data_IF_183437013218
#
_entry.id   IF_183437013218
#
_cell.length_a   1.000
_cell.length_b   1.000
_cell.length_c   1.000
_cell.angle_alpha   90.00
_cell.angle_beta   90.00
_cell.angle_gamma   90.00
#
_symmetry.space_group_name_H-M   'P 1'
#
loop_
_entity.id
_entity.type
_entity.pdbx_description
1 polymer ?
#
# COMPACT_ATOMS: atom_id res chain seq x y z
N UNK A 1 15.68 -1.01 8.20
CA UNK A 1 14.57 -1.86 7.77
C UNK A 1 13.84 -1.48 6.24
N UNK A 2 14.75 -0.54 5.54
CA UNK A 2 14.05 -0.31 4.18
C UNK A 2 14.28 -0.98 2.93
N UNK A 3 14.90 -2.50 3.46
CA UNK A 3 16.08 -2.66 2.22
C UNK A 3 14.60 -3.60 1.16
N UNK A 4 13.48 -3.84 1.78
CA UNK A 4 12.75 -3.95 0.62
C UNK A 4 12.41 -3.25 -0.65
N UNK A 5 12.59 -2.43 -0.25
CA UNK A 5 12.79 -1.08 -1.67
C UNK A 5 13.61 -1.15 -2.12
N UNK A 6 14.67 -1.72 -2.19
CA UNK A 6 15.98 -1.47 -2.91
C UNK A 6 15.66 -2.28 -4.45
N UNK A 7 16.08 -1.64 -5.60
CA UNK A 7 15.39 -1.93 -6.85
C UNK A 7 16.29 -3.55 -7.19
N UNK A 8 16.23 -4.56 -6.48
CA UNK A 8 16.88 -5.54 -6.98
C UNK A 8 16.73 -6.12 -8.66
N UNK A 9 17.46 -6.40 -9.20
CA UNK A 9 17.54 -6.72 -10.82
C UNK A 9 16.84 -7.95 -10.84
N UNK A 10 16.51 -8.35 -9.87
CA UNK A 10 16.24 -9.84 -9.94
C UNK A 10 14.02 -9.84 -10.29
N UNK A 11 13.62 -8.67 -9.20
CA UNK A 11 12.44 -8.69 -9.69
C UNK A 11 12.38 -7.95 -11.44
N UNK A 12 11.61 -8.60 -12.12
CA UNK A 12 11.35 -8.54 -13.65
C UNK A 12 10.14 -8.05 -13.63
N UNK A 13 9.02 -8.13 -13.18
CA UNK A 13 7.74 -7.82 -13.12
C UNK A 13 7.26 -6.27 -12.69
N UNK A 14 6.05 -5.75 -13.34
CA UNK A 14 6.06 -4.69 -12.89
C UNK A 14 4.86 -4.49 -12.19
N UNK A 15 4.55 -5.37 -11.24
CA UNK A 15 3.89 -5.58 -10.19
C UNK A 15 4.42 -5.83 -9.04
N UNK A 16 4.93 -5.43 -7.72
CA UNK A 16 5.49 -5.99 -6.59
C UNK A 16 4.59 -6.17 -5.52
N UNK A 17 4.32 -7.02 -5.10
CA UNK A 17 3.37 -8.05 -3.71
C UNK A 17 4.38 -7.85 -2.74
N UNK A 18 4.12 -6.82 -1.58
CA UNK A 18 4.68 -6.01 -0.80
C UNK A 18 3.86 -6.98 0.43
N UNK A 19 4.61 -7.42 1.21
CA UNK A 19 4.23 -8.58 2.38
C UNK A 19 4.70 -8.83 4.01
N UNK A 20 4.50 -8.22 4.94
CA UNK A 20 4.94 -8.74 5.93
C UNK A 20 5.10 -10.19 6.51
N UNK A 21 5.73 -10.57 7.33
CA UNK A 21 5.96 -11.75 7.77
C UNK A 21 4.47 -12.59 8.81
N UNK A 22 4.08 -11.64 9.13
CA UNK A 22 3.01 -12.14 9.88
C UNK A 22 1.66 -11.58 8.88
N UNK A 23 1.74 -11.39 7.89
CA UNK A 23 0.83 -11.41 7.06
C UNK A 23 -0.37 -12.50 6.39
N UNK A 24 -1.20 -13.19 6.13
CA UNK A 24 -1.51 -13.89 6.18
C UNK A 24 -3.13 -13.74 5.16
N UNK A 25 -2.79 -14.12 3.81
CA UNK A 25 -3.75 -13.83 2.70
C UNK A 25 -4.12 -15.21 2.08
N UNK A 26 -5.37 -15.42 1.38
CA UNK A 26 -5.41 -16.63 0.75
C UNK A 26 -5.06 -16.21 -0.86
N UNK A 27 -5.08 -17.19 -1.51
CA UNK A 27 -4.91 -17.11 -2.58
C UNK A 27 -6.11 -16.34 -4.05
N UNK A 28 -7.12 -16.52 -3.25
CA UNK A 28 -8.12 -15.59 -4.05
C UNK A 28 -8.36 -14.16 -3.43
N UNK A 29 -7.55 -13.54 -2.08
CA UNK A 29 -7.43 -12.09 -2.12
C UNK A 29 -6.19 -11.53 -3.03
N UNK A 30 -5.26 -12.31 -2.72
CA UNK A 30 -3.90 -12.50 -3.89
C UNK A 30 -4.50 -11.92 -5.30
N UNK A 31 -5.27 -12.80 -5.82
CA UNK A 31 -5.86 -12.47 -7.34
C UNK A 31 -6.89 -10.95 -7.57
N UNK A 32 -7.62 -11.49 -6.25
CA UNK A 32 -8.50 -9.99 -6.41
C UNK A 32 -7.35 -8.64 -6.53
N UNK A 33 -6.72 -8.99 -5.73
CA UNK A 33 -5.69 -7.24 -5.37
C UNK A 33 -4.94 -7.22 -6.24
N UNK A 34 -4.49 -8.20 -7.11
CA UNK A 34 -3.54 -8.50 -8.38
C UNK A 34 -4.68 -7.72 -9.36
N UNK A 35 -5.46 -7.98 -9.81
CA UNK A 35 -6.72 -7.39 -10.80
C UNK A 35 -7.22 -6.36 -10.19
N UNK A 36 -7.07 -5.56 -9.00
CA UNK A 36 -7.19 -4.55 -8.73
C UNK A 36 -6.28 -3.34 -9.05
N UNK A 37 -5.01 -3.93 -9.10
CA UNK A 37 -3.92 -3.29 -9.03
C UNK A 37 -3.59 -2.93 -10.91
N UNK A 38 -3.83 -4.01 -11.42
CA UNK A 38 -3.71 -4.15 -12.85
C UNK A 38 -4.86 -2.69 -14.37
N UNK A 39 -5.95 -2.76 -12.91
CA UNK A 39 -6.84 -1.60 -13.25
C UNK A 39 -6.58 -0.53 -12.57
N UNK A 40 -5.28 -0.23 -12.32
CA UNK A 40 -4.83 1.17 -11.11
C UNK A 40 -3.56 1.14 -10.80
N UNK A 41 -2.51 0.83 -11.64
CA UNK A 41 -0.84 0.45 -12.08
C UNK A 41 -0.71 1.35 -11.35
N UNK A 42 -0.92 2.64 -11.78
CA UNK A 42 -0.01 3.88 -10.92
C UNK A 42 -0.34 4.10 -9.18
N UNK A 43 -1.05 3.10 -8.26
CA UNK A 43 -1.90 3.27 -7.21
C UNK A 43 -1.22 1.90 -6.28
N UNK A 44 -1.25 2.59 -4.81
CA UNK A 44 -1.20 1.13 -3.95
C UNK A 44 -2.15 0.81 -3.64
N UNK A 45 -2.40 -0.32 -4.29
CA UNK A 45 -3.38 -1.12 -3.78
C UNK A 45 -3.21 -2.33 -2.82
N UNK A 46 -4.31 -2.12 -1.52
CA UNK A 46 -4.06 -3.06 -0.29
C UNK A 46 -4.95 -3.17 0.46
N UNK A 47 -4.86 -3.74 1.93
CA UNK A 47 -5.63 -4.16 2.76
C UNK A 47 -5.45 -3.35 4.33
N UNK A 48 -4.01 -2.82 4.60
CA UNK A 48 -4.22 -2.08 5.97
C UNK A 48 -4.23 -1.13 5.61
N UNK A 49 -5.22 -0.19 5.42
CA UNK A 49 -5.57 0.69 5.73
C UNK A 49 -4.89 1.99 6.46
N UNK A 50 -5.14 2.83 6.73
CA UNK A 50 -4.71 3.82 7.73
C UNK A 50 -4.78 5.47 7.14
N UNK A 51 -4.67 6.82 7.80
CA UNK A 51 -5.34 7.68 7.65
C UNK A 51 -4.23 8.97 8.53
N UNK A 52 -4.39 9.83 7.86
CA UNK A 52 -3.68 11.28 8.25
C UNK A 52 -4.56 12.10 9.09
N UNK A 53 -4.16 12.85 9.74
CA UNK A 53 -5.37 14.44 10.24
C UNK A 53 -4.34 15.60 10.57
N UNK A 54 -4.93 16.32 10.35
CA UNK A 54 -4.46 17.88 10.79
C UNK A 54 -5.05 18.04 12.36
N UNK A 55 -3.49 17.85 13.13
CA UNK A 55 -3.97 18.43 14.90
C UNK A 55 -3.98 20.17 14.78
N UNK A 56 -5.17 20.65 14.64
CA UNK A 56 -5.13 22.47 14.88
C UNK A 56 -4.53 22.70 16.34
N UNK A 57 -4.91 21.96 17.56
CA UNK A 57 -4.49 22.42 19.10
C UNK A 57 -2.86 22.23 19.23
N UNK A 58 -2.00 21.51 18.38
CA UNK A 58 -0.22 21.24 18.00
C UNK A 58 0.10 21.61 16.54
N UNK A 59 -0.70 21.98 16.07
CA UNK A 59 -0.26 22.80 14.61
C UNK A 59 0.49 22.17 14.04
N UNK A 60 0.27 20.31 13.72
CA UNK A 60 0.97 19.25 13.10
C UNK A 60 0.54 18.22 12.71
N UNK A 61 0.63 17.57 11.84
CA UNK A 61 0.15 16.56 11.22
C UNK A 61 0.04 14.87 12.29
N UNK A 62 -0.83 14.32 11.97
CA UNK A 62 -1.58 13.49 12.73
C UNK A 62 -1.87 12.05 12.02
N UNK A 63 -1.05 10.85 12.42
CA UNK A 63 -0.87 9.40 12.10
C UNK A 63 -2.52 8.93 12.96
N UNK A 64 -3.24 8.14 12.04
CA UNK A 64 -4.04 7.61 12.88
C UNK A 64 -4.49 6.13 12.33
N UNK A 65 -5.00 5.41 13.37
CA UNK A 65 -5.24 3.68 13.02
C UNK A 65 -6.73 3.40 13.21
N UNK A 66 -7.40 4.70 13.41
CA UNK A 66 -8.89 4.91 13.41
C UNK A 66 -9.74 4.04 12.07
N UNK A 67 -10.72 3.26 12.31
CA UNK A 67 -10.95 2.83 11.65
C UNK A 67 -12.13 3.71 10.57
N UNK A 68 -11.83 4.50 10.05
CA UNK A 68 -12.58 4.93 9.36
C UNK A 68 -12.89 5.27 7.58
N UNK A 69 -14.49 5.77 7.18
CA UNK A 69 -14.75 5.85 5.85
C UNK A 69 -13.69 6.17 4.72
N UNK A 70 -13.07 6.98 5.26
CA UNK A 70 -11.62 7.67 4.38
C UNK A 70 -10.39 7.44 5.39
N UNK A 71 -9.44 7.02 4.02
CA UNK A 71 -7.90 6.92 4.33
C UNK A 71 -7.16 6.96 3.26
N UNK A 72 -5.95 7.40 3.92
CA UNK A 72 -5.13 8.23 2.81
C UNK A 72 -3.46 7.43 2.37
N UNK A 73 -3.48 6.30 3.38
CA UNK A 73 -2.61 5.62 3.29
C UNK A 73 -2.74 4.17 3.20
N UNK A 74 -2.32 3.17 2.24
CA UNK A 74 -2.56 1.49 2.78
C UNK A 74 -0.81 1.32 2.55
N UNK A 75 -0.95 0.59 3.77
CA UNK A 75 0.35 -0.08 4.50
C UNK A 75 0.98 -1.15 3.60
N UNK A 76 2.05 -0.70 3.40
CA UNK A 76 3.27 -1.82 2.22
C UNK A 76 3.25 -3.22 3.03
N UNK A 77 2.78 -3.77 3.83
CA UNK A 77 3.14 -5.02 4.45
C UNK A 77 1.94 -5.85 4.22
N UNK A 78 0.71 -5.41 3.69
CA UNK A 78 -0.67 -6.27 2.39
C UNK A 78 -0.62 -5.19 1.14
N UNK A 79 0.07 -5.23 0.52
CA UNK A 79 -0.08 -4.11 -0.84
C UNK A 79 0.89 -4.83 -2.40
N UNK A 80 -0.01 -4.61 -3.25
CA UNK A 80 0.55 -4.80 -4.59
C UNK A 80 0.69 -3.16 -4.83
N UNK A 81 1.88 -2.53 -5.71
CA UNK A 81 1.90 -1.15 -6.09
C UNK A 81 2.91 -1.42 -7.20
N UNK A 82 3.14 -0.51 -8.13
CA UNK A 82 3.90 -0.89 -9.33
C UNK A 82 5.36 -0.56 -8.93
N UNK A 83 6.15 -1.41 -10.07
CA UNK A 83 7.82 -1.18 -9.65
C UNK A 83 8.16 -0.02 -11.09
N UNK A 84 7.31 -0.51 -12.02
CA UNK A 84 7.74 0.32 -13.65
C UNK A 84 6.74 -0.10 -14.37
N UNK A 85 6.38 1.64 -15.62
CA UNK A 85 5.87 1.15 -16.69
C UNK A 85 6.55 2.31 -17.81
N UNK A 86 7.30 2.17 -18.48
CA UNK A 86 7.90 3.31 -19.94
C UNK A 86 7.06 2.99 -20.82
N UNK A 87 6.53 4.46 -21.26
CA UNK A 87 5.98 5.49 -22.14
C UNK A 87 7.49 5.67 -23.43
N UNK A 88 7.54 5.45 -24.39
CA UNK A 88 8.71 5.67 -25.63
C UNK A 88 8.57 6.73 -25.76
N UNK A 89 9.32 7.66 -26.20
CA UNK A 89 9.82 9.07 -26.61
C UNK A 89 10.19 8.98 -28.46
N UNK A 90 9.56 9.38 -29.50
CA UNK A 90 9.76 9.21 -30.42
C UNK A 90 10.22 10.72 -30.28
N UNK A 91 11.77 10.78 -30.75
CA UNK A 91 12.46 12.02 -30.85
C UNK A 91 12.04 13.26 -31.46
N UNK A 92 11.70 14.25 -31.47
CA UNK A 92 11.03 15.59 -31.50
C UNK A 92 9.87 16.07 -31.21
N UNK A 93 9.70 16.00 -29.79
CA UNK A 93 8.53 16.90 -28.86
C UNK A 93 9.47 16.75 -27.52
N UNK A 94 9.67 17.64 -27.14
CA UNK A 94 10.10 18.02 -25.49
C UNK A 94 9.00 17.84 -24.50
N UNK A 95 8.52 16.75 -24.44
CA UNK A 95 7.72 16.37 -23.28
C UNK A 95 8.53 14.75 -22.39
N UNK A 96 9.37 15.49 -21.65
CA UNK A 96 10.02 14.30 -21.16
C UNK A 96 9.35 13.65 -19.80
N UNK A 97 8.41 12.56 -20.60
CA UNK A 97 8.21 11.45 -19.76
C UNK A 97 8.94 10.82 -18.82
N UNK A 98 9.50 11.42 -17.37
CA UNK A 98 9.84 10.57 -16.96
C UNK A 98 9.15 9.88 -16.01
N UNK A 99 8.03 8.93 -16.17
CA UNK A 99 7.86 7.74 -15.23
C UNK A 99 9.19 7.27 -14.36
N UNK A 100 8.86 7.85 -13.04
CA UNK A 100 9.93 7.79 -11.68
C UNK A 100 9.18 6.09 -11.17
N UNK A 101 10.33 5.09 -10.74
CA UNK A 101 10.01 4.05 -10.12
C UNK A 101 10.09 4.04 -8.77
N UNK A 102 8.92 3.62 -8.19
CA UNK A 102 8.61 3.76 -6.80
C UNK A 102 9.98 3.20 -5.91
N UNK A 103 10.54 1.82 -6.58
CA UNK A 103 11.54 1.54 -5.69
C UNK A 103 13.00 2.54 -6.52
N UNK A 104 12.74 2.75 -7.07
CA UNK A 104 14.31 3.86 -7.50
C UNK A 104 14.33 5.36 -6.97
N UNK A 105 12.93 5.53 -6.84
CA UNK A 105 12.20 6.56 -6.05
C UNK A 105 13.14 6.85 -4.95
N UNK A 106 12.32 5.71 -3.94
CA UNK A 106 12.38 5.36 -3.15
C UNK A 106 14.28 5.40 -2.72
N UNK A 107 15.14 4.81 -3.27
CA UNK A 107 16.55 4.98 -2.81
C UNK A 107 16.92 5.64 -3.78
N UNK A 108 16.66 6.45 -4.60
CA UNK A 108 18.14 7.34 -5.21
C UNK A 108 17.60 8.85 -5.10
N UNK A 109 16.01 9.00 -5.34
CA UNK A 109 15.96 10.23 -4.91
C UNK A 109 15.54 10.61 -3.69
N UNK A 110 14.76 9.95 -2.72
CA UNK A 110 14.70 10.36 -1.02
C UNK A 110 16.02 10.69 -0.28
N UNK A 111 16.38 11.64 0.18
CA UNK A 111 17.51 12.41 0.49
C UNK A 111 17.95 10.96 1.56
N UNK A 112 19.34 11.15 2.24
CA UNK A 112 19.75 10.07 3.00
C UNK A 112 19.76 10.27 4.53
N UNK A 113 18.72 11.76 4.89
CA UNK A 113 18.49 11.83 6.06
C UNK A 113 17.14 11.01 6.71
N UNK A 114 16.05 10.78 5.22
CA UNK A 114 14.69 10.23 6.02
C UNK A 114 14.97 8.78 5.71
N UNK A 115 16.01 8.18 4.95
CA UNK A 115 16.50 6.75 5.10
C UNK A 115 16.72 6.59 6.60
N UNK A 116 17.67 7.47 6.63
CA UNK A 116 18.39 7.43 8.07
C UNK A 116 17.77 7.33 9.18
N UNK A 117 16.21 7.89 9.00
CA UNK A 117 15.22 8.16 9.88
C UNK A 117 14.53 6.56 10.35
N UNK A 118 14.32 6.47 9.28
CA UNK A 118 13.61 5.39 9.02
C UNK A 118 14.05 3.84 9.63
N UNK A 119 15.66 4.26 9.23
CA UNK A 119 16.42 2.98 9.68
C UNK A 119 16.87 3.26 10.96
N UNK A 120 16.74 4.16 11.86
CA UNK A 120 16.99 4.55 13.53
C UNK A 120 15.47 4.30 14.40
N UNK A 121 14.81 4.32 13.61
CA UNK A 121 13.29 4.13 14.07
C UNK A 121 12.98 2.76 13.57
N UNK A 122 13.51 1.83 13.08
CA UNK A 122 12.81 0.57 12.25
C UNK A 122 11.24 0.83 12.02
N UNK A 123 10.89 1.66 11.59
CA UNK A 123 9.71 1.94 11.46
C UNK A 123 9.18 3.04 10.01
N UNK A 124 8.02 3.01 9.63
CA UNK A 124 7.64 4.37 9.01
C UNK A 124 8.40 4.12 6.92
N UNK A 125 8.64 3.47 6.82
CA UNK A 125 9.29 3.05 5.56
C UNK A 125 7.78 3.11 4.88
N UNK A 126 6.63 2.30 5.51
CA UNK A 126 5.30 2.23 4.45
C UNK A 126 4.74 3.62 4.55
N UNK A 127 5.33 4.73 5.12
CA UNK A 127 4.67 6.15 5.41
C UNK A 127 5.14 6.62 4.36
N UNK A 128 6.68 6.68 4.35
CA UNK A 128 7.08 7.42 3.62
C UNK A 128 7.02 6.97 1.85
N UNK A 129 6.44 5.64 1.77
CA UNK A 129 6.64 5.08 0.49
C UNK A 129 5.40 5.51 0.26
N UNK A 130 4.09 5.71 0.68
CA UNK A 130 2.50 6.17 0.78
C UNK A 130 3.02 7.98 0.46
N UNK A 131 3.99 8.56 1.26
CA UNK A 131 4.21 10.01 0.68
C UNK A 131 4.78 10.36 -0.76
N UNK A 132 5.78 9.34 -1.41
CA UNK A 132 6.41 9.54 -1.99
C UNK A 132 5.72 9.08 -3.23
N UNK A 133 5.02 7.95 -3.43
CA UNK A 133 3.33 7.53 -3.98
C UNK A 133 2.54 8.94 -4.27
N UNK A 134 2.06 9.43 -3.57
CA UNK A 134 1.07 10.05 -3.29
C UNK A 134 2.01 11.97 -3.91
N UNK A 135 3.28 11.99 -3.60
CA UNK A 135 3.61 13.21 -4.17
C UNK A 135 4.18 12.70 -5.86
N UNK A 136 4.33 11.97 -6.29
CA UNK A 136 4.33 11.66 -7.82
C UNK A 136 3.05 11.50 -8.94
N UNK A 137 2.74 10.49 -7.83
CA UNK A 137 0.81 10.30 -9.15
C UNK A 137 -0.04 11.62 -8.73
N UNK A 138 -0.02 12.54 -7.59
CA UNK A 138 -1.16 13.14 -7.44
C UNK A 138 -2.70 12.10 -7.14
N UNK A 139 -2.33 10.79 -6.74
CA UNK A 139 -3.78 9.94 -6.49
C UNK A 139 -3.45 9.47 -5.23
N UNK A 140 -4.89 9.29 -4.60
CA UNK A 140 -4.69 8.73 -3.37
C UNK A 140 -4.75 7.06 -3.40
N UNK A 141 -4.64 6.35 -2.44
CA UNK A 141 -4.77 4.52 -2.63
C UNK A 141 -5.77 4.07 -2.97
N UNK A 142 -5.80 2.95 -2.62
CA UNK A 142 -7.03 1.73 -3.34
C UNK A 142 -7.31 0.55 -1.48
N UNK A 143 -8.13 0.66 -1.13
CA UNK A 143 -8.48 -0.38 -0.17
C UNK A 143 -8.88 -1.13 -1.02
N UNK A 144 -8.51 -2.77 -0.60
CA UNK A 144 -9.15 -4.29 -1.10
C UNK A 144 -9.49 -4.99 0.75
N UNK A 145 -10.51 -5.46 0.65
CA UNK A 145 -10.90 -5.95 1.61
C UNK A 145 -10.49 -7.31 1.61
N UNK A 146 -9.86 -7.86 2.79
CA UNK A 146 -9.67 -8.67 3.37
C UNK A 146 -10.79 -9.55 3.97
N UNK A 147 -11.11 -11.08 3.95
CA UNK A 147 -12.00 -11.74 4.51
C UNK A 147 -11.82 -11.69 5.53
N UNK A 148 -12.71 -11.86 6.21
CA UNK A 148 -12.82 -11.73 7.67
C UNK A 148 -12.38 -13.23 8.03
N UNK A 149 -11.41 -13.60 8.10
CA UNK A 149 -10.57 -14.98 8.52
C UNK A 149 -11.29 -14.70 10.44
N UNK A 150 -11.81 -15.31 10.59
CA UNK A 150 -12.20 -15.75 12.41
C UNK A 150 -10.56 -15.67 12.83
N UNK A 151 -9.65 -15.16 13.26
CA UNK A 151 -8.83 -14.97 13.91
C UNK A 151 -8.62 -15.85 15.36
N UNK A 152 -9.28 -16.91 15.28
CA UNK A 152 -9.13 -17.91 16.52
C UNK A 152 -8.05 -19.24 16.29
N UNK A 153 -7.93 -18.97 15.53
CA UNK A 153 -6.78 -20.68 15.40
C UNK A 153 -5.43 -20.23 15.32
N UNK A 154 -4.50 -19.12 15.67
CA UNK A 154 -3.58 -19.24 15.30
C UNK A 154 -2.81 -18.10 16.47
N UNK A 155 -3.69 -17.97 17.31
CA UNK A 155 -2.87 -17.33 18.52
C UNK A 155 -2.11 -18.23 19.83
N UNK A 156 -1.42 -19.40 18.91
CA UNK A 156 -1.02 -20.46 19.64
C UNK A 156 0.88 -20.54 19.65
N UNK A 157 1.44 -19.54 18.97
CA UNK A 157 2.65 -19.81 18.63
C UNK A 157 3.49 -18.41 18.59
N UNK A 158 4.35 -18.90 19.78
CA UNK A 158 5.28 -18.40 20.05
C UNK A 158 4.61 -16.38 20.78
N UNK A 159 5.02 -15.70 21.79
CA UNK A 159 5.03 -14.28 22.40
C UNK A 159 5.78 -13.74 22.17
N UNK A 160 5.92 -12.90 20.73
CA UNK A 160 6.46 -11.46 20.36
C UNK A 160 5.52 -10.66 20.34
N UNK A 161 5.99 -9.59 21.80
CA UNK A 161 5.08 -8.65 21.63
C UNK A 161 4.78 -7.80 20.70
N UNK A 162 3.85 -7.87 20.03
CA UNK A 162 3.48 -7.04 19.05
C UNK A 162 3.95 -5.97 18.82
N UNK A 163 5.26 -5.02 17.94
CA UNK A 163 5.70 -4.19 17.63
C UNK A 163 4.59 -2.78 17.42
N UNK A 164 3.36 -3.29 17.31
CA UNK A 164 2.27 -2.82 16.98
C UNK A 164 1.70 -2.02 17.92
N UNK A 165 1.30 -2.56 19.28
CA UNK A 165 1.26 -2.41 20.43
C UNK A 165 1.93 -1.41 21.49
N UNK A 166 3.38 -1.27 20.93
CA UNK A 166 4.03 -0.52 21.51
C UNK A 166 3.76 1.22 21.70
N UNK A 167 3.06 2.03 22.39
CA UNK A 167 2.90 3.13 22.50
C UNK A 167 4.10 4.26 21.81
N UNK A 168 5.35 3.76 21.89
CA UNK A 168 6.20 4.57 21.15
C UNK A 168 6.01 4.19 19.48
N UNK A 169 5.78 3.15 18.98
CA UNK A 169 5.17 2.70 18.15
C UNK A 169 4.22 3.97 17.13
N UNK A 170 3.30 4.56 17.84
CA UNK A 170 2.49 5.56 17.46
C UNK A 170 3.44 7.20 17.14
N UNK A 171 3.87 7.25 18.30
CA UNK A 171 4.53 8.74 18.49
C UNK A 171 5.80 8.47 17.04
N UNK A 172 6.42 7.21 17.33
CA UNK A 172 7.04 7.49 15.97
C UNK A 172 6.57 7.81 14.76
N UNK A 173 5.65 7.24 14.81
CA UNK A 173 4.92 7.34 13.23
C UNK A 173 4.40 8.90 13.25
N UNK A 174 3.66 9.28 14.13
CA UNK A 174 3.77 10.86 14.09
C UNK A 174 4.92 11.87 13.81
N UNK A 175 5.93 11.18 14.62
CA UNK A 175 6.96 12.30 13.82
C UNK A 175 7.62 11.95 12.73
N UNK A 176 7.72 10.74 12.32
CA UNK A 176 7.92 10.76 10.37
C UNK A 176 7.16 11.33 10.15
N UNK A 177 5.66 11.25 10.13
CA UNK A 177 4.98 12.04 9.06
C UNK A 177 5.16 13.46 9.39
N UNK A 178 5.51 14.29 10.19
CA UNK A 178 5.49 15.89 10.36
C UNK A 178 7.24 15.80 9.71
N UNK A 179 8.22 15.12 10.00
CA UNK A 179 9.84 15.63 9.42
C UNK A 179 9.29 15.04 7.79
N UNK A 180 8.45 14.26 7.18
CA UNK A 180 8.11 13.86 5.66
C UNK A 180 7.71 15.44 5.36
N UNK A 181 6.51 15.64 5.72
CA UNK A 181 5.90 16.74 5.45
C UNK A 181 6.60 17.78 5.11
N UNK A 182 8.00 18.07 6.02
CA UNK A 182 8.89 18.97 6.31
C UNK A 182 9.43 18.88 5.06
N UNK A 183 10.29 17.92 4.69
CA UNK A 183 10.93 17.73 3.54
C UNK A 183 10.64 18.36 2.33
N UNK A 184 9.05 16.90 2.20
CA UNK A 184 7.89 17.60 0.58
C UNK A 184 7.91 18.94 0.58
N UNK A 185 7.75 19.96 1.84
CA UNK A 185 7.44 21.16 2.02
C UNK A 185 5.66 21.39 1.70
N UNK A 186 5.13 20.08 1.98
CA UNK A 186 3.18 19.84 1.99
C UNK A 186 3.27 18.71 2.24
N UNK A 187 1.71 18.19 2.56
CA UNK A 187 1.16 17.10 2.68
C UNK A 187 0.63 16.24 1.29
N UNK A 188 1.90 15.43 1.39
CA UNK A 188 1.23 14.84 -0.14
C UNK A 188 0.08 13.73 -0.21
N UNK A 189 -0.27 13.50 1.02
CA UNK A 189 -1.15 11.93 1.13
C UNK A 189 -2.51 12.60 0.85
N UNK A 190 -3.64 11.98 0.32
CA UNK A 190 -4.90 12.53 -0.22
C UNK A 190 -5.28 11.58 0.49
N UNK A 191 -6.82 12.01 0.88
CA UNK A 191 -7.96 10.71 1.21
C UNK A 191 -8.42 9.99 0.15
N UNK A 192 -9.04 9.41 0.44
CA UNK A 192 -9.41 8.30 -0.58
C UNK A 192 -10.79 7.38 0.43
N UNK A 193 -12.22 7.50 0.10
CA UNK A 193 -12.87 6.42 0.19
C UNK A 193 -13.53 5.13 -0.62
N UNK A 194 -12.54 4.85 -2.02
CA UNK A 194 -12.70 3.75 -2.70
C UNK A 194 -11.81 2.26 -2.14
N UNK A 195 -13.01 1.90 -1.75
CA UNK A 195 -13.09 0.28 -1.57
C UNK A 195 -13.40 -0.89 -2.62
N UNK A 196 -12.42 -1.64 -3.06
CA UNK A 196 -13.36 -2.73 -3.74
C UNK A 196 -13.30 -3.95 -3.35
N UNK A 197 -14.41 -4.85 -3.02
CA UNK A 197 -15.13 -5.77 -2.11
C UNK A 197 -14.91 -7.36 -3.81
N UNK A 198 -14.44 -8.13 -3.04
CA UNK A 198 -14.98 -9.35 -4.37
C UNK A 198 -16.50 -9.73 -3.65
N UNK A 199 -17.12 -9.33 -4.77
CA UNK A 199 -19.01 -9.18 -4.57
C UNK A 199 -19.10 -10.33 -4.80
N UNK A 200 -17.89 -10.93 -5.78
CA UNK A 200 -18.52 -12.60 -6.54
C UNK A 200 -17.08 -13.49 -7.21
N UNK A 201 -15.93 -12.98 -6.53
CA UNK A 201 -14.90 -12.75 -6.78
C UNK A 201 -14.35 -14.47 -7.09
N UNK A 202 -14.42 -15.05 -8.35
CA UNK A 202 -14.61 -16.86 -8.44
C UNK A 202 -16.04 -17.43 -8.02
N UNK A 203 -16.88 -16.91 -7.54
CA UNK A 203 -17.93 -17.50 -6.97
C UNK A 203 -18.82 -18.07 -7.92
N UNK A 204 -19.01 -19.79 -7.60
CA UNK A 204 -19.85 -20.60 -7.75
C UNK A 204 -21.22 -20.73 -8.11
N UNK A 205 -21.70 -19.39 -7.61
CA UNK A 205 -23.15 -18.66 -8.00
C UNK A 205 -23.73 -18.72 -9.20
N UNK A 206 -23.21 -18.65 -10.02
CA UNK A 206 -23.51 -19.20 -11.39
C UNK A 206 -23.89 -20.60 -12.02
N UNK A 207 -22.76 -21.61 -10.83
CA UNK A 207 -23.13 -23.12 -11.31
C UNK A 207 -24.26 -23.13 -10.51
N UNK A 208 -24.49 -22.42 -9.43
CA UNK A 208 -25.14 -23.10 -8.50
C UNK A 208 -27.21 -22.49 -8.98
N UNK A 209 -26.97 -21.38 -9.51
CA UNK A 209 -28.12 -20.89 -10.09
C UNK A 209 -28.32 -20.95 -11.31
N UNK A 210 -27.67 -22.04 -11.96
CA UNK A 210 -28.54 -22.07 -13.31
C UNK A 210 -29.63 -22.70 -13.01
N UNK A 211 -30.68 -22.09 -14.08
CA UNK A 211 -32.55 -22.13 -14.00
C UNK A 211 -32.13 -23.72 -14.66
N UNK A 212 -31.44 -24.09 -15.89
CA UNK A 212 -31.17 -25.30 -16.72
C UNK A 212 -30.03 -25.56 -16.23
N UNK A 213 -29.29 -26.30 -15.34
CA UNK A 213 -28.57 -27.43 -14.49
C UNK A 213 -27.70 -28.48 -15.70
N UNK A 214 -28.74 -28.85 -17.09
CA UNK A 214 -28.04 -30.21 -17.61
C UNK A 214 -28.48 -29.75 -19.42
N UNK A 215 -28.47 -28.23 -19.24
CA UNK A 215 -28.52 -28.22 -21.26
C UNK A 215 -27.27 -28.02 -21.83
N UNK A 216 -26.15 -27.97 -20.75
CA UNK A 216 -24.93 -28.41 -21.43
C UNK A 216 -24.55 -29.87 -20.81
N UNK A 217 -25.00 -30.97 -20.77
CA UNK A 217 -24.89 -32.73 -20.65
C UNK A 217 -25.39 -33.90 -21.79
N UNK A 218 -25.34 -32.34 -23.36
CA UNK A 218 -25.68 -32.67 -24.85
C UNK A 218 -24.44 -33.05 -25.21
#
# INVERSE_FOLDING_TARGET
MSSRFFPHDIIQTDAVLSLDEDTVLSTNEVDFSFIVWHSFPDRIVGYPARSHYWDNSKGRWGYTSKWTNEFSMVLTGASFYHRQVLLYIPRNICHLIYKWYYHYLYTHYLPTSLHSMVDHMANCEDILMNFLVSAVTKLPPIKVTQKKQYKETMMQQGSKTSRWADPDHFAQRQACMNSFSSWFGFMPLLHSQMRLDPVLFKDQVSILRKKYRDIERL
#
